data_IF_071339332594
#
_entry.id   IF_071339332594
#
_cell.length_a   1.000
_cell.length_b   1.000
_cell.length_c   1.000
_cell.angle_alpha   90.00
_cell.angle_beta   90.00
_cell.angle_gamma   90.00
#
_symmetry.space_group_name_H-M   'P 1'
#
loop_
_entity.id
_entity.type
_entity.pdbx_description
1 polymer ?
#
# COMPACT_ATOMS: atom_id res chain seq x y z
N UNK A 1 -18.60 -4.91 13.09
CA UNK A 1 -18.35 -4.33 12.18
C UNK A 1 -17.62 -3.28 12.52
N UNK A 2 -15.93 -3.45 12.79
CA UNK A 2 -14.92 -2.89 13.09
C UNK A 2 -14.56 -2.06 12.30
N UNK A 3 -14.91 -0.97 11.65
CA UNK A 3 -13.74 -0.14 11.32
C UNK A 3 -12.99 0.55 12.49
N UNK A 4 -11.46 0.14 11.84
CA UNK A 4 -9.82 -0.08 12.84
C UNK A 4 -10.01 2.13 12.48
N UNK A 5 -10.45 2.85 12.79
CA UNK A 5 -9.67 4.41 12.81
C UNK A 5 -8.81 3.86 13.37
N UNK A 6 -7.54 4.00 12.64
CA UNK A 6 -5.98 4.05 13.65
C UNK A 6 -4.88 3.20 13.03
N UNK A 7 -5.04 2.34 12.38
CA UNK A 7 -3.74 2.02 11.24
C UNK A 7 -2.81 2.61 11.06
N UNK A 8 -1.91 1.88 11.08
CA UNK A 8 -0.42 2.43 10.84
C UNK A 8 -0.34 3.24 9.20
N UNK A 9 0.15 4.33 9.35
CA UNK A 9 0.51 5.36 7.89
C UNK A 9 1.72 5.37 7.59
N UNK A 10 2.06 4.82 6.16
CA UNK A 10 3.84 4.42 5.84
C UNK A 10 3.49 6.17 4.89
N UNK A 11 4.73 6.51 4.83
CA UNK A 11 5.08 7.33 3.80
C UNK A 11 5.45 6.64 1.97
N UNK A 12 5.86 7.56 1.28
CA UNK A 12 5.50 6.86 0.10
C UNK A 12 7.22 6.18 0.04
N UNK A 13 8.20 6.66 0.62
CA UNK A 13 9.11 5.78 0.52
C UNK A 13 9.15 4.70 1.30
N UNK A 14 8.68 4.59 2.41
CA UNK A 14 8.36 3.14 3.02
C UNK A 14 7.17 2.42 2.58
N UNK A 15 6.40 2.71 1.28
CA UNK A 15 5.88 1.65 0.27
C UNK A 15 6.89 1.20 -0.48
N UNK A 16 7.58 2.45 -1.12
CA UNK A 16 8.78 2.15 -2.30
C UNK A 16 10.06 1.23 -1.74
N UNK A 17 10.08 1.32 -0.55
CA UNK A 17 11.15 0.09 -0.07
C UNK A 17 10.33 -1.24 0.06
N UNK A 18 9.34 -1.39 0.19
CA UNK A 18 8.25 -2.66 0.41
C UNK A 18 8.29 -3.55 -0.71
N UNK A 19 7.85 -2.35 -2.05
CA UNK A 19 7.12 -3.11 -3.23
C UNK A 19 9.34 -2.92 -4.71
N UNK A 20 10.08 -2.37 -3.83
CA UNK A 20 11.14 -2.15 -4.10
C UNK A 20 11.14 -1.48 -5.64
N UNK A 21 10.26 -0.17 -5.26
CA UNK A 21 10.37 1.00 -6.58
C UNK A 21 10.94 1.98 -6.62
N UNK A 22 10.90 3.15 -7.43
CA UNK A 22 10.88 4.59 -6.62
C UNK A 22 9.64 5.12 -6.30
N UNK A 23 9.76 6.36 -4.79
CA UNK A 23 8.68 6.46 -4.27
C UNK A 23 7.84 7.49 -5.58
N UNK A 24 8.61 7.94 -6.11
CA UNK A 24 7.47 9.09 -7.35
C UNK A 24 6.96 7.99 -8.11
N UNK A 25 6.81 6.79 -8.39
CA UNK A 25 6.57 5.40 -8.76
C UNK A 25 4.75 5.15 -8.05
N UNK A 26 5.54 5.16 -6.77
CA UNK A 26 3.98 4.90 -5.33
C UNK A 26 3.58 6.27 -6.03
N UNK A 27 3.97 7.55 -5.70
CA UNK A 27 3.24 8.82 -6.00
C UNK A 27 1.93 8.65 -7.34
N UNK A 28 2.90 8.18 -8.16
CA UNK A 28 2.32 7.97 -9.70
C UNK A 28 0.68 6.53 -9.48
N UNK A 29 1.31 5.86 -8.92
CA UNK A 29 -0.10 4.84 -8.21
C UNK A 29 -1.50 5.27 -7.72
N UNK A 30 -0.83 6.17 -6.96
CA UNK A 30 -2.13 6.96 -5.79
C UNK A 30 -2.52 8.26 -6.50
N UNK A 31 -2.07 8.84 -7.58
CA UNK A 31 -2.96 9.36 -8.56
C UNK A 31 -3.00 8.85 -9.59
N UNK A 32 -2.80 7.73 -10.19
CA UNK A 32 -3.57 6.45 -10.93
C UNK A 32 -5.23 6.35 -10.29
N UNK A 33 -5.26 6.36 -8.98
CA UNK A 33 -6.42 5.78 -7.67
C UNK A 33 -5.94 3.83 -8.01
N UNK A 34 -4.73 3.34 -7.90
CA UNK A 34 -3.95 1.73 -7.58
C UNK A 34 -3.75 1.58 -6.08
N UNK A 35 -3.53 2.84 -5.29
CA UNK A 35 -3.61 2.86 -4.18
C UNK A 35 -4.15 3.81 -3.84
N UNK A 36 -4.76 3.38 -2.65
CA UNK A 36 -5.22 3.99 -1.78
C UNK A 36 -4.71 5.77 -0.96
N UNK A 37 -4.82 6.66 -0.80
CA UNK A 37 -3.96 7.45 -0.24
C UNK A 37 -4.86 8.42 0.36
N UNK A 38 -3.96 9.24 1.83
CA UNK A 38 -4.68 10.03 2.38
C UNK A 38 -3.35 11.11 2.62
N UNK A 39 -4.12 12.14 1.78
CA UNK A 39 -3.51 13.55 1.65
C UNK A 39 -3.26 14.52 3.34
N UNK A 40 -2.37 14.39 3.64
CA UNK A 40 -1.83 15.03 5.00
C UNK A 40 -2.46 17.15 4.64
N UNK A 41 -2.48 17.48 6.10
CA UNK A 41 -2.72 19.16 5.04
C UNK A 41 -1.78 19.97 4.30
N UNK A 42 -0.46 19.15 5.06
CA UNK A 42 1.02 19.94 3.73
C UNK A 42 0.94 19.27 2.46
N UNK A 43 -0.10 18.46 2.24
CA UNK A 43 0.17 17.59 0.75
C UNK A 43 0.37 16.46 0.46
N UNK A 44 1.50 15.92 1.75
CA UNK A 44 2.23 14.91 1.61
C UNK A 44 1.34 13.74 1.80
N UNK A 45 1.78 12.51 1.01
CA UNK A 45 0.77 11.55 1.13
C UNK A 45 1.03 10.03 1.55
N UNK A 46 0.10 9.55 2.29
CA UNK A 46 0.01 8.46 3.32
C UNK A 46 -0.50 6.96 2.84
N UNK A 47 0.19 6.05 2.86
CA UNK A 47 -1.06 4.77 2.61
C UNK A 47 -1.16 4.20 3.89
N UNK A 48 -2.11 3.78 3.70
CA UNK A 48 -2.21 2.23 4.84
C UNK A 48 -1.45 1.66 4.94
N UNK A 49 -0.70 0.88 5.94
CA UNK A 49 -0.22 -0.41 5.86
C UNK A 49 -0.59 -1.72 5.84
N UNK A 50 -2.07 -1.94 5.92
CA UNK A 50 -2.67 -2.89 5.66
C UNK A 50 -2.97 -3.01 4.19
N UNK A 51 -3.52 -1.74 3.56
CA UNK A 51 -4.18 -2.21 1.99
C UNK A 51 -2.39 -2.28 1.21
N UNK A 52 -1.39 -1.91 2.00
CA UNK A 52 -0.26 -1.69 1.24
C UNK A 52 -0.16 -3.32 1.14
N UNK A 53 -0.03 -4.02 2.38
CA UNK A 53 0.14 -5.41 2.72
C UNK A 53 -0.58 -6.11 1.63
N UNK A 54 -1.82 -6.09 1.61
CA UNK A 54 -2.69 -6.67 1.08
C UNK A 54 -2.53 -6.72 -0.56
N UNK A 55 -2.03 -5.54 -1.26
CA UNK A 55 -1.46 -5.40 -2.40
C UNK A 55 -0.37 -6.22 -2.68
N UNK A 56 0.54 -6.62 -1.83
CA UNK A 56 1.71 -7.26 -1.78
C UNK A 56 1.29 -8.47 -1.56
N UNK A 57 0.46 -9.28 -0.68
CA UNK A 57 0.28 -10.40 -0.94
C UNK A 57 -0.39 -10.53 -2.00
N UNK A 58 -1.61 -10.05 -2.93
CA UNK A 58 -1.74 -10.09 -4.53
C UNK A 58 -0.41 -10.03 -4.98
N UNK A 59 0.36 -9.91 -5.16
CA UNK A 59 1.26 -9.84 -6.09
C UNK A 59 2.32 -10.81 -6.01
N UNK A 60 2.25 -11.55 -4.66
CA UNK A 60 3.21 -12.81 -4.42
C UNK A 60 2.20 -14.18 -4.34
N UNK A 61 1.12 -14.05 -4.11
CA UNK A 61 -0.08 -15.19 -4.54
C UNK A 61 0.23 -15.97 -5.87
N UNK A 62 0.89 -16.75 -6.07
CA UNK A 62 0.73 -17.46 -7.50
C UNK A 62 -0.42 -18.22 -7.30
N UNK A 63 -1.48 -17.86 -8.28
CA UNK A 63 -3.16 -18.25 -8.32
C UNK A 63 -2.61 -19.84 -7.88
N UNK A 64 -1.38 -20.48 -8.05
CA UNK A 64 -1.09 -22.05 -8.63
C UNK A 64 -0.34 -22.33 -7.31
N UNK A 65 -0.04 -21.90 -6.18
CA UNK A 65 0.85 -22.34 -5.07
C UNK A 65 -0.02 -23.28 -4.37
N UNK A 66 0.81 -24.29 -3.28
CA UNK A 66 0.05 -25.46 -2.89
C UNK A 66 -0.51 -24.71 -1.81
N UNK A 67 -2.08 -25.02 -1.63
CA UNK A 67 -2.99 -24.67 -1.13
C UNK A 67 -2.88 -25.02 0.66
N UNK A 68 -2.06 -24.39 1.24
CA UNK A 68 -1.54 -24.73 2.87
C UNK A 68 -2.76 -24.75 3.41
N UNK A 69 -3.19 -25.89 4.40
CA UNK A 69 -4.09 -26.66 5.04
C UNK A 69 -4.44 -25.75 6.28
#
# INVERSE_FOLDING_TARGET
MTATTGGRLLTPGEVAALFRVDPKTVTRWATAGRIGSIRTPGGHRRFREAEVNELLAELTTDPNGPQQP
#
